data_IF_638090072845
#
_entry.id   IF_638090072845
#
_cell.length_a   1.000
_cell.length_b   1.000
_cell.length_c   1.000
_cell.angle_alpha   90.00
_cell.angle_beta   90.00
_cell.angle_gamma   90.00
#
_symmetry.space_group_name_H-M   'P 1'
#
loop_
_entity.id
_entity.type
_entity.pdbx_description
1 polymer ?
#
# COMPACT_ATOMS: atom_id res chain seq x y z
N UNK A 1 -3.94 15.05 -0.01
CA UNK A 1 -5.47 14.87 0.25
C UNK A 1 -6.46 15.87 0.89
N UNK A 2 -6.21 16.47 1.93
CA UNK A 2 -6.97 17.47 2.06
C UNK A 2 -7.49 18.87 1.02
N UNK A 3 -6.48 19.38 0.19
CA UNK A 3 -6.73 19.66 -1.06
C UNK A 3 -7.56 19.31 -1.82
N UNK A 4 -7.93 17.67 -2.42
CA UNK A 4 -8.27 16.99 -3.13
C UNK A 4 -9.30 17.14 -2.58
N UNK A 5 -10.13 16.63 -1.40
CA UNK A 5 -11.16 16.33 -0.29
C UNK A 5 -11.97 17.90 -0.41
N UNK A 6 -11.47 19.30 -0.37
CA UNK A 6 -11.94 20.31 -0.61
C UNK A 6 -12.37 20.51 -1.91
N UNK A 7 -11.45 20.01 -2.95
CA UNK A 7 -11.85 20.12 -4.22
C UNK A 7 -13.21 19.24 -4.61
N UNK A 8 -13.07 18.11 -4.05
CA UNK A 8 -14.14 17.31 -4.31
C UNK A 8 -15.69 17.86 -3.68
N UNK A 9 -15.61 18.30 -2.40
CA UNK A 9 -17.21 18.69 -1.90
C UNK A 9 -17.36 20.07 -2.46
N UNK A 10 -16.11 20.86 -3.23
CA UNK A 10 -16.89 21.72 -3.79
C UNK A 10 -17.44 21.29 -5.38
N UNK A 11 -17.46 20.31 -6.09
CA UNK A 11 -17.66 19.91 -7.10
C UNK A 11 -18.82 18.84 -7.05
N UNK A 12 -19.22 18.10 -6.02
CA UNK A 12 -20.18 17.22 -5.52
C UNK A 12 -20.90 17.49 -4.02
N UNK A 13 -21.98 18.02 -3.85
CA UNK A 13 -22.00 18.35 -2.57
C UNK A 13 -22.77 17.40 -1.86
N UNK A 14 -22.36 15.52 -2.47
CA UNK A 14 -22.77 14.70 -1.53
C UNK A 14 -22.03 13.94 -0.65
N UNK A 15 -20.70 14.99 -1.15
CA UNK A 15 -19.46 14.72 -0.40
C UNK A 15 -19.28 15.65 0.67
N UNK A 16 -19.66 15.47 2.13
CA UNK A 16 -19.38 16.19 3.16
C UNK A 16 -18.03 16.53 3.77
N UNK A 17 -16.95 17.17 3.86
CA UNK A 17 -16.06 16.89 4.82
C UNK A 17 -16.08 16.70 6.29
N UNK A 18 -17.78 16.95 6.93
CA UNK A 18 -17.89 17.10 8.33
C UNK A 18 -17.91 15.06 8.21
N UNK A 19 -18.15 14.45 7.93
CA UNK A 19 -17.96 12.95 7.47
C UNK A 19 -16.90 12.11 7.36
N UNK A 20 -15.98 12.82 7.21
CA UNK A 20 -14.59 12.26 6.77
C UNK A 20 -13.48 12.72 7.65
N UNK A 21 -12.75 11.97 8.33
CA UNK A 21 -11.55 11.90 9.14
C UNK A 21 -10.53 11.99 8.04
N UNK A 22 -9.79 12.62 8.03
CA UNK A 22 -8.43 12.21 7.50
C UNK A 22 -6.35 11.97 8.59
N UNK A 23 -5.92 11.13 8.59
CA UNK A 23 -5.12 11.44 9.85
C UNK A 23 -3.74 10.01 8.68
N UNK A 24 -2.71 11.33 8.99
CA UNK A 24 -1.66 10.97 8.00
C UNK A 24 -0.23 10.43 9.29
N UNK A 25 0.03 9.40 9.73
CA UNK A 25 0.58 9.21 10.81
C UNK A 25 2.22 9.24 9.85
N UNK A 26 3.07 9.96 10.72
CA UNK A 26 4.32 10.64 10.43
C UNK A 26 5.61 9.34 10.96
N UNK A 27 5.97 8.84 10.30
CA UNK A 27 7.16 7.62 10.39
C UNK A 27 8.67 7.70 10.10
N UNK A 28 9.05 8.59 11.33
CA UNK A 28 9.87 9.22 11.47
C UNK A 28 11.22 8.60 11.17
N UNK A 29 12.47 9.03 11.13
CA UNK A 29 13.67 8.29 10.98
C UNK A 29 14.64 9.04 11.96
N UNK A 30 16.14 8.48 12.06
CA UNK A 30 17.05 8.99 12.44
C UNK A 30 17.53 10.06 11.94
N UNK A 31 17.61 10.18 10.72
CA UNK A 31 17.53 11.90 10.76
C UNK A 31 16.50 12.71 10.70
N UNK A 32 15.37 12.34 10.83
CA UNK A 32 14.38 13.47 11.67
C UNK A 32 14.71 13.79 13.34
N UNK A 33 15.41 12.73 13.74
CA UNK A 33 15.71 12.56 15.02
C UNK A 33 16.88 13.76 15.00
N UNK A 34 18.39 13.66 14.44
CA UNK A 34 19.50 14.44 14.49
C UNK A 34 18.85 15.60 14.05
N UNK A 35 17.39 16.44 13.06
CA UNK A 35 17.28 17.17 12.30
C UNK A 35 16.56 18.02 13.57
N UNK A 36 16.00 17.18 14.86
CA UNK A 36 15.08 17.82 15.72
C UNK A 36 13.96 17.71 15.56
N UNK A 37 13.34 17.40 14.40
CA UNK A 37 11.75 17.02 14.07
C UNK A 37 11.65 15.81 14.77
N UNK A 38 12.25 14.91 15.39
CA UNK A 38 11.40 13.97 16.24
C UNK A 38 12.23 13.73 17.61
N UNK A 39 11.58 13.03 18.62
CA UNK A 39 12.25 13.00 20.01
C UNK A 39 12.35 11.64 19.95
N UNK A 40 13.53 11.47 21.04
CA UNK A 40 14.04 9.94 21.54
C UNK A 40 12.97 9.35 21.82
N UNK A 41 11.45 9.25 22.62
CA UNK A 41 10.45 8.99 22.92
C UNK A 41 9.94 8.49 21.60
N UNK A 42 9.80 8.84 20.82
CA UNK A 42 9.09 8.20 19.77
C UNK A 42 9.81 6.75 18.91
N UNK A 43 8.59 6.13 17.75
CA UNK A 43 9.11 5.25 17.12
C UNK A 43 10.27 5.74 15.76
N UNK A 44 11.03 5.33 15.61
CA UNK A 44 11.94 5.98 14.61
C UNK A 44 12.81 4.32 13.92
N UNK A 45 12.73 5.20 12.25
CA UNK A 45 12.75 4.01 11.37
C UNK A 45 13.84 4.28 10.75
N UNK A 46 14.65 2.97 10.30
CA UNK A 46 16.35 3.00 9.25
C UNK A 46 15.62 3.94 8.21
N UNK A 47 15.75 4.45 7.99
CA UNK A 47 15.66 5.46 6.50
C UNK A 47 14.41 5.01 5.89
N UNK A 48 14.20 3.79 4.82
CA UNK A 48 12.79 3.55 4.28
C UNK A 48 12.42 2.42 4.79
N UNK A 49 13.05 1.82 5.59
CA UNK A 49 12.49 0.61 5.96
C UNK A 49 11.35 0.26 6.47
N UNK A 50 10.43 1.78 7.04
CA UNK A 50 8.98 1.71 7.16
C UNK A 50 8.33 1.96 6.28
N UNK A 51 8.55 1.42 4.74
CA UNK A 51 7.58 0.79 3.46
C UNK A 51 7.37 -0.73 3.66
N UNK A 52 8.36 -1.21 4.43
CA UNK A 52 8.29 -2.51 4.58
C UNK A 52 7.81 -3.19 5.69
N UNK A 53 7.39 -2.36 6.25
CA UNK A 53 6.94 -3.09 7.97
C UNK A 53 8.34 -3.52 8.42
N UNK A 54 9.23 -3.25 8.67
CA UNK A 54 10.17 -3.68 9.79
C UNK A 54 10.17 -2.99 11.05
N UNK A 55 10.56 -2.90 12.21
CA UNK A 55 10.88 -2.54 13.58
C UNK A 55 11.41 -1.46 13.39
N UNK A 56 10.79 -0.32 14.38
CA UNK A 56 11.43 0.78 14.58
C UNK A 56 12.91 -0.04 14.81
N UNK A 57 13.83 1.28 15.21
CA UNK A 57 15.31 1.54 15.38
C UNK A 57 15.35 2.16 16.60
N UNK A 58 14.50 2.22 17.06
CA UNK A 58 14.59 3.32 18.74
C UNK A 58 14.58 2.05 19.92
N UNK A 59 15.82 2.69 20.62
CA UNK A 59 15.82 2.24 21.94
C UNK A 59 14.69 1.77 22.83
N UNK A 60 13.98 3.01 22.80
CA UNK A 60 12.20 3.01 23.55
C UNK A 60 11.80 3.83 22.97
N UNK A 61 10.29 3.71 22.52
CA UNK A 61 9.69 2.66 22.45
C UNK A 61 10.02 1.39 21.35
N UNK A 62 10.90 0.54 21.79
CA UNK A 62 11.04 -0.41 20.85
C UNK A 62 10.32 -1.76 20.66
N UNK A 63 10.62 -2.44 19.56
CA UNK A 63 9.56 -3.37 18.76
C UNK A 63 8.47 -3.41 17.98
N UNK A 64 8.01 -1.70 18.05
CA UNK A 64 6.84 -1.99 17.03
C UNK A 64 7.42 -1.79 15.22
N UNK A 65 6.78 -2.44 14.70
CA UNK A 65 6.58 -2.49 12.93
C UNK A 65 5.99 -0.94 12.88
N UNK A 66 6.00 -0.69 11.61
CA UNK A 66 5.20 0.37 10.74
C UNK A 66 3.38 -0.25 10.67
N UNK A 67 3.48 -1.40 10.60
CA UNK A 67 2.12 -2.58 10.41
C UNK A 67 1.58 -2.45 11.60
N UNK A 68 2.13 -2.70 12.77
CA UNK A 68 1.92 -2.57 13.93
C UNK A 68 0.80 -1.24 14.97
N UNK A 69 2.14 -0.13 14.15
CA UNK A 69 1.21 1.27 14.20
C UNK A 69 -0.26 1.62 13.43
N UNK A 70 -0.08 0.72 11.94
CA UNK A 70 -0.91 0.42 11.25
C UNK A 70 -2.28 0.14 11.63
N UNK A 71 -1.91 -1.52 12.03
CA UNK A 71 -3.17 -1.89 12.86
C UNK A 71 -3.89 -1.53 14.44
N UNK A 72 -3.02 -0.41 15.23
CA UNK A 72 -3.45 -0.10 16.23
C UNK A 72 -4.53 1.24 15.65
N UNK A 73 -4.00 1.54 14.49
CA UNK A 73 -5.16 3.24 14.10
C UNK A 73 -5.92 2.18 13.16
N UNK A 74 -5.95 1.41 12.59
CA UNK A 74 -7.32 0.35 12.48
C UNK A 74 -8.45 0.66 13.29
N UNK A 75 -7.17 -0.26 14.45
CA UNK A 75 -8.47 -0.36 15.68
C UNK A 75 -9.30 0.44 15.84
N UNK A 76 -8.49 2.07 15.97
CA UNK A 76 -9.17 3.05 16.75
C UNK A 76 -9.79 3.34 16.12
N UNK A 77 -9.77 3.71 14.14
CA UNK A 77 -10.59 3.62 13.42
C UNK A 77 -11.98 3.37 13.77
N UNK A 78 -12.03 1.74 13.65
CA UNK A 78 -12.86 0.31 13.56
C UNK A 78 -14.27 0.42 13.58
N UNK A 79 -14.52 1.06 14.81
CA UNK A 79 -15.83 0.93 15.42
C UNK A 79 -16.83 1.70 14.74
N UNK A 80 -16.50 3.29 14.01
CA UNK A 80 -17.85 3.68 13.20
C UNK A 80 -17.67 3.83 11.93
N UNK A 81 -16.66 3.73 11.55
CA UNK A 81 -15.81 4.19 9.99
C UNK A 81 -15.85 3.22 9.41
N UNK A 82 -15.96 3.44 7.89
CA UNK A 82 -15.16 2.28 6.53
C UNK A 82 -13.78 3.44 6.53
N UNK A 83 -12.71 1.69 6.63
CA UNK A 83 -11.37 3.17 6.55
C UNK A 83 -10.96 2.71 5.45
N UNK A 84 -10.10 3.51 4.93
CA UNK A 84 -9.10 3.38 3.81
C UNK A 84 -8.14 4.18 3.90
N UNK A 85 -7.45 2.87 3.55
CA UNK A 85 -5.83 3.16 3.84
C UNK A 85 -4.96 3.54 2.62
N UNK A 86 -4.75 4.46 2.33
CA UNK A 86 -4.25 4.94 1.23
C UNK A 86 -3.27 5.58 1.11
N UNK A 87 -2.33 5.26 -0.07
CA UNK A 87 -0.92 5.37 -0.45
C UNK A 87 -0.38 6.02 -2.01
N UNK A 88 0.35 6.83 -1.86
CA UNK A 88 0.84 6.94 -3.27
C UNK A 88 2.39 6.86 -3.30
N UNK A 89 2.96 6.42 -4.48
CA UNK A 89 4.87 6.28 -4.33
C UNK A 89 4.79 5.10 -3.00
N UNK A 90 6.04 5.64 -2.18
CA UNK A 90 6.38 4.83 -1.40
C UNK A 90 5.06 4.60 -0.12
N UNK A 91 4.32 5.50 -0.20
CA UNK A 91 2.88 4.81 0.88
C UNK A 91 2.25 4.15 0.16
N UNK A 92 1.89 4.20 -1.08
CA UNK A 92 1.24 2.73 -2.31
C UNK A 92 1.99 1.92 -2.05
N UNK A 93 3.50 1.58 -2.28
CA UNK A 93 3.98 0.26 -1.84
C UNK A 93 3.98 -0.22 -0.59
N UNK A 94 4.07 0.89 0.77
CA UNK A 94 3.73 0.22 1.89
C UNK A 94 2.41 0.16 1.97
N UNK A 95 0.77 0.52 1.69
CA UNK A 95 -0.32 0.08 1.60
C UNK A 95 -0.30 -1.32 0.63
N UNK A 96 0.45 -2.03 -0.31
CA UNK A 96 0.35 -2.90 -0.95
C UNK A 96 0.88 -4.16 -0.47
N UNK A 97 2.05 -3.81 0.65
CA UNK A 97 2.54 -4.73 1.27
C UNK A 97 2.14 -4.71 2.65
N UNK A 98 1.44 -4.04 3.25
CA UNK A 98 0.57 -4.66 4.78
C UNK A 98 -0.94 -5.08 4.20
N UNK A 99 -1.27 -4.87 2.92
CA UNK A 99 -2.34 -6.06 2.24
C UNK A 99 -1.91 -6.85 2.39
N UNK A 100 -0.68 -7.55 2.33
CA UNK A 100 -0.62 -8.94 1.72
C UNK A 100 -0.15 -9.34 3.24
N UNK A 101 0.46 -8.27 4.21
CA UNK A 101 1.14 -9.23 5.23
C UNK A 101 0.43 -9.20 6.55
N UNK A 102 -0.54 -8.29 6.60
CA UNK A 102 -1.65 -8.09 8.01
C UNK A 102 -2.74 -9.44 7.97
N UNK A 103 -2.95 -9.67 9.05
CA UNK A 103 -4.17 -10.33 9.39
C UNK A 103 -5.00 -9.99 9.03
N UNK A 104 -6.47 -11.17 8.83
CA UNK A 104 -7.73 -10.70 8.33
C UNK A 104 -8.35 -10.65 10.28
N UNK A 105 -9.36 -9.68 10.29
CA UNK A 105 -10.19 -9.25 11.29
C UNK A 105 -11.74 -9.39 11.13
N UNK A 106 -12.25 -9.40 11.74
CA UNK A 106 -14.43 -9.72 12.03
C UNK A 106 -14.73 -8.34 10.87
N UNK A 107 -14.11 -7.02 11.16
CA UNK A 107 -14.51 -6.12 9.87
C UNK A 107 -13.52 -5.85 8.81
N UNK A 108 -12.93 -6.43 8.61
CA UNK A 108 -12.39 -6.07 6.92
C UNK A 108 -13.10 -5.75 6.17
N UNK A 109 -14.40 -6.36 6.49
CA UNK A 109 -15.31 -6.14 4.63
C UNK A 109 -15.54 -4.37 5.43
N UNK A 110 -14.94 -3.14 6.01
CA UNK A 110 -14.95 -2.25 5.71
C UNK A 110 -13.74 -1.27 5.77
N UNK A 111 -12.47 -2.14 5.60
CA UNK A 111 -11.11 -1.49 5.15
C UNK A 111 -11.23 -1.83 3.81
N UNK A 112 -10.69 -0.97 3.68
CA UNK A 112 -10.42 -0.67 2.08
C UNK A 112 -9.10 -0.08 2.04
N UNK A 113 -8.14 -0.23 0.39
CA UNK A 113 -6.81 -0.09 0.47
C UNK A 113 -6.84 0.83 -1.00
N UNK A 114 -6.18 2.16 -0.87
CA UNK A 114 -5.92 2.27 -2.37
C UNK A 114 -4.40 2.51 -2.53
N UNK A 115 -4.04 2.05 -3.57
CA UNK A 115 -2.77 2.02 -3.69
C UNK A 115 -2.33 2.83 -5.43
N UNK A 116 -1.36 3.75 -4.98
CA UNK A 116 -0.90 4.73 -6.05
C UNK A 116 0.10 4.66 -6.73
N UNK A 117 0.21 4.54 -7.78
CA UNK A 117 1.92 4.62 -8.28
C UNK A 117 2.84 3.88 -7.49
N UNK A 118 2.89 2.71 -7.12
CA UNK A 118 3.96 2.40 -6.19
C UNK A 118 5.34 1.96 -7.00
N UNK A 119 6.42 2.39 -6.43
CA UNK A 119 7.70 2.29 -7.06
C UNK A 119 8.29 0.83 -7.37
N UNK A 120 7.56 -0.49 -6.86
CA UNK A 120 7.71 -1.55 -6.90
C UNK A 120 6.50 -2.16 -5.99
N UNK A 121 6.24 -3.47 -6.68
CA UNK A 121 5.15 -3.87 -6.01
C UNK A 121 5.96 -5.82 -5.51
N UNK A 122 5.20 -6.20 -4.36
CA UNK A 122 5.44 -7.59 -3.62
C UNK A 122 4.32 -8.37 -4.50
N UNK A 123 5.46 -9.30 -5.35
CA UNK A 123 4.25 -10.07 -6.54
C UNK A 123 3.82 -10.97 -5.71
N UNK A 124 2.98 -11.89 -6.36
CA UNK A 124 2.24 -13.24 -5.05
C UNK A 124 2.52 -13.73 -6.55
N UNK A 125 3.70 -14.22 -7.54
CA UNK A 125 3.76 -15.13 -7.59
C UNK A 125 5.62 -15.10 -7.74
N UNK A 126 6.07 -16.09 -7.92
CA UNK A 126 7.97 -16.30 -8.21
C UNK A 126 8.52 -15.41 -9.64
N UNK A 127 7.21 -15.79 -10.47
CA UNK A 127 7.45 -15.44 -12.08
C UNK A 127 7.86 -13.58 -12.19
N UNK A 128 8.59 -13.25 -13.47
CA UNK A 128 8.67 -11.50 -14.15
C UNK A 128 8.73 -11.74 -14.81
N UNK A 129 8.01 -10.47 -15.31
CA UNK A 129 7.85 -10.59 -17.00
C UNK A 129 9.99 -9.95 -17.51
N UNK A 130 10.87 -9.70 -16.76
CA UNK A 130 11.82 -9.78 -17.35
C UNK A 130 12.77 -10.22 -15.98
N UNK A 131 12.67 -12.00 -16.29
CA UNK A 131 13.61 -12.58 -15.44
C UNK A 131 15.29 -12.49 -15.36
N UNK A 132 15.99 -11.98 -14.08
CA UNK A 132 17.21 -11.64 -14.23
C UNK A 132 17.84 -12.90 -13.39
N UNK A 133 18.65 -13.85 -14.08
CA UNK A 133 18.95 -14.96 -13.29
C UNK A 133 19.96 -14.22 -12.32
N UNK A 134 20.72 -13.49 -12.46
CA UNK A 134 21.95 -12.63 -11.80
C UNK A 134 21.04 -11.86 -10.36
N UNK A 135 19.60 -11.94 -10.17
CA UNK A 135 19.32 -10.92 -9.41
C UNK A 135 18.95 -12.25 -8.17
N UNK A 136 19.75 -12.26 -7.24
CA UNK A 136 19.32 -12.65 -6.09
C UNK A 136 18.50 -12.20 -5.27
N UNK A 137 17.20 -13.26 -4.80
CA UNK A 137 15.87 -12.47 -3.57
C UNK A 137 14.76 -11.97 -4.82
N UNK A 138 15.23 -12.25 -5.59
CA UNK A 138 14.19 -11.15 -6.54
C UNK A 138 13.00 -11.64 -5.80
N UNK A 139 12.19 -12.89 -5.32
CA UNK A 139 11.08 -13.06 -4.84
C UNK A 139 11.19 -13.16 -3.79
N UNK A 140 12.14 -12.51 -3.13
CA UNK A 140 12.32 -12.11 -1.30
C UNK A 140 11.63 -11.36 -1.16
N UNK A 141 10.87 -11.09 0.60
CA UNK A 141 10.08 -10.12 1.05
C UNK A 141 11.19 -8.65 0.65
N UNK A 142 10.71 -7.48 0.21
CA UNK A 142 9.77 -6.78 -0.18
C UNK A 142 9.40 -7.16 -1.45
N UNK A 143 9.79 -7.83 -2.70
CA UNK A 143 9.33 -7.73 -3.84
C UNK A 143 8.56 -9.16 -4.12
N UNK A 144 8.67 -10.04 -3.64
CA UNK A 144 7.63 -11.71 -3.53
C UNK A 144 7.31 -12.15 -2.29
N UNK A 145 7.24 -13.24 -2.21
CA UNK A 145 6.63 -14.02 -1.23
C UNK A 145 7.45 -15.45 -0.62
N UNK A 146 8.97 -15.41 -0.92
CA UNK A 146 9.65 -16.43 -1.05
C UNK A 146 10.28 -16.45 0.52
N UNK A 147 10.72 -15.72 1.04
CA UNK A 147 11.48 -15.41 1.86
C UNK A 147 11.70 -14.02 2.86
N UNK A 148 12.55 -14.13 4.13
CA UNK A 148 13.06 -12.52 4.20
C UNK A 148 11.48 -11.70 4.82
N UNK A 149 10.60 -12.10 5.24
CA UNK A 149 9.27 -11.37 6.17
C UNK A 149 9.60 -10.83 7.32
N UNK A 150 9.50 -9.38 7.46
CA UNK A 150 9.53 -8.53 8.53
C UNK A 150 8.94 -8.96 10.10
N UNK A 151 9.81 -8.93 11.05
CA UNK A 151 9.37 -9.93 12.14
C UNK A 151 7.65 -9.65 12.49
N UNK A 152 7.18 -8.73 12.13
CA UNK A 152 5.14 -8.60 12.07
C UNK A 152 4.85 -9.33 11.46
N UNK A 153 5.35 -10.13 10.53
CA UNK A 153 4.30 -11.17 9.61
C UNK A 153 5.26 -12.47 9.31
N UNK A 154 6.73 -12.83 9.87
CA UNK A 154 7.58 -14.00 9.40
C UNK A 154 6.01 -15.16 10.28
N UNK A 155 6.11 -15.38 11.59
CA UNK A 155 5.32 -16.46 11.88
C UNK A 155 4.12 -16.88 10.73
N UNK A 156 3.18 -15.78 10.57
CA UNK A 156 2.44 -15.85 9.83
C UNK A 156 2.40 -16.31 8.49
N UNK A 157 3.35 -15.88 7.47
CA UNK A 157 3.83 -16.02 6.34
C UNK A 157 4.28 -17.60 6.72
N UNK A 158 5.25 -18.03 7.31
CA UNK A 158 5.71 -19.17 7.84
C UNK A 158 4.29 -20.45 7.86
N UNK A 159 3.29 -19.76 8.09
CA UNK A 159 1.85 -20.80 8.85
C UNK A 159 1.34 -20.62 7.26
N UNK A 160 1.48 -19.88 6.76
CA UNK A 160 0.41 -19.77 5.72
C UNK A 160 0.73 -20.04 4.49
N UNK A 161 2.09 -19.85 4.01
CA UNK A 161 3.31 -20.23 2.52
C UNK A 161 2.50 -19.06 1.77
N UNK A 162 2.70 -19.02 0.64
CA UNK A 162 2.56 -18.36 -0.24
C UNK A 162 0.87 -18.38 -0.53
N UNK A 163 0.51 -19.20 -0.68
CA UNK A 163 -0.79 -19.85 -1.20
C UNK A 163 -1.91 -19.06 -0.29
N UNK A 164 -1.45 -19.42 1.21
CA UNK A 164 -2.60 -18.90 2.17
C UNK A 164 -2.45 -16.69 2.03
N UNK A 165 -0.78 -16.71 1.81
CA UNK A 165 -1.44 -15.07 1.47
C UNK A 165 -2.14 -14.44 0.63
N UNK A 166 -1.73 -15.22 -0.51
CA UNK A 166 -2.33 -14.79 -2.02
C UNK A 166 -4.04 -15.21 -1.53
N UNK A 167 -5.16 -16.26 -1.02
CA UNK A 167 -6.24 -16.49 -0.64
C UNK A 167 -6.70 -15.19 -0.04
N UNK A 168 -5.84 -14.86 1.27
CA UNK A 168 -6.51 -13.90 2.11
C UNK A 168 -5.75 -11.87 1.27
N UNK A 169 -4.98 -12.61 0.49
CA UNK A 169 -4.76 -10.77 -0.61
C UNK A 169 -6.20 -10.85 -1.35
N UNK A 170 -6.42 -11.61 -2.02
CA UNK A 170 -7.48 -11.56 -3.13
C UNK A 170 -8.90 -12.06 -2.36
N UNK A 171 -9.17 -11.45 -0.78
CA UNK A 171 -10.37 -11.71 -0.26
C UNK A 171 -10.30 -10.08 0.07
N UNK A 172 -9.56 -9.16 -0.39
CA UNK A 172 -9.36 -7.88 0.52
C UNK A 172 -10.35 -6.86 -0.81
N UNK A 173 -10.64 -5.50 -0.14
CA UNK A 173 -10.92 -4.36 -0.98
C UNK A 173 -9.82 -3.21 -1.51
N UNK A 174 -9.45 -3.76 -2.69
CA UNK A 174 -8.22 -3.34 -3.31
C UNK A 174 -8.60 -1.93 -4.13
N UNK A 175 -7.95 -1.01 -4.63
CA UNK A 175 -8.33 0.07 -5.34
C UNK A 175 -6.81 -0.03 -5.81
N UNK A 176 -6.33 -0.25 -6.56
CA UNK A 176 -5.02 0.17 -7.67
C UNK A 176 -5.46 1.41 -8.37
N UNK A 177 -4.57 1.93 -8.40
CA UNK A 177 -4.41 3.37 -9.19
C UNK A 177 -3.46 4.06 -10.05
N UNK A 178 -2.85 3.90 -11.40
CA UNK A 178 -1.86 4.10 -12.21
C UNK A 178 -1.97 5.92 -12.72
N UNK A 179 -1.22 6.34 -12.68
CA UNK A 179 -0.86 7.85 -13.53
C UNK A 179 -0.56 7.16 -14.91
N UNK A 180 -1.22 7.57 -16.22
CA UNK A 180 -0.91 7.09 -17.49
C UNK A 180 0.36 8.18 -18.46
N UNK A 181 0.59 8.72 -17.23
CA UNK A 181 2.04 9.60 -17.68
C UNK A 181 3.29 8.91 -16.64
N UNK A 182 3.26 8.37 -15.73
CA UNK A 182 4.07 8.15 -14.85
C UNK A 182 5.14 7.09 -15.06
N UNK A 183 6.20 7.77 -16.13
CA UNK A 183 6.97 7.20 -16.03
C UNK A 183 8.27 7.37 -15.20
N UNK A 184 8.28 7.19 -14.25
CA UNK A 184 9.30 7.40 -13.34
C UNK A 184 9.47 5.73 -12.95
N UNK A 185 11.37 6.05 -12.74
CA UNK A 185 12.05 5.15 -12.17
C UNK A 185 12.29 4.83 -10.81
N UNK A 186 12.17 5.07 -9.41
CA UNK A 186 12.17 5.03 -8.26
C UNK A 186 12.78 4.47 -7.94
N UNK A 187 12.77 2.87 -8.02
CA UNK A 187 13.81 1.28 -7.41
C UNK A 187 14.52 1.20 -8.10
N UNK A 188 15.67 1.62 -8.60
CA UNK A 188 16.75 0.84 -9.37
C UNK A 188 17.43 -0.38 -8.93
N UNK A 189 16.82 -0.87 -8.08
CA UNK A 189 17.30 -2.63 -7.71
C UNK A 189 16.98 -3.56 -8.74
N UNK A 190 17.60 -4.04 -8.93
CA UNK A 190 17.52 -5.61 -9.78
C UNK A 190 15.85 -6.07 -9.44
N UNK A 191 15.16 -6.56 -8.44
CA UNK A 191 14.17 -6.96 -7.90
C UNK A 191 13.08 -6.26 -8.51
N UNK A 192 13.03 -5.07 -8.07
CA UNK A 192 11.94 -3.67 -9.05
C UNK A 192 11.97 -3.61 -10.42
N UNK A 193 13.47 -3.58 -11.00
CA UNK A 193 13.30 -4.09 -12.31
C UNK A 193 13.12 -5.44 -13.15
N UNK A 194 13.10 -6.01 -12.83
CA UNK A 194 12.75 -7.48 -12.90
C UNK A 194 11.05 -7.42 -13.36
N UNK A 195 10.46 -6.13 -12.47
CA UNK A 195 8.86 -6.23 -12.58
C UNK A 195 8.30 -4.97 -13.86
N UNK A 196 9.56 -4.23 -14.82
CA UNK A 196 9.27 -3.13 -15.12
C UNK A 196 9.75 -1.93 -15.42
N UNK A 197 10.49 -1.56 -16.25
CA UNK A 197 11.27 -0.04 -16.22
C UNK A 197 10.43 0.87 -15.79
N UNK A 198 9.21 1.45 -15.48
CA UNK A 198 8.55 2.45 -15.22
C UNK A 198 7.51 2.12 -14.16
N UNK A 199 6.98 2.80 -13.24
CA UNK A 199 6.01 2.68 -12.35
C UNK A 199 4.80 2.38 -12.93
N UNK A 200 4.59 2.76 -14.26
CA UNK A 200 3.14 2.86 -14.97
C UNK A 200 3.21 0.86 -15.59
N UNK A 201 4.55 0.84 -16.44
CA UNK A 201 5.19 -0.72 -17.06
C UNK A 201 4.94 -1.62 -15.79
N UNK A 202 5.54 -1.51 -14.48
CA UNK A 202 5.37 -2.72 -13.17
C UNK A 202 4.30 -2.65 -12.76
N UNK A 203 2.94 -1.30 -12.65
CA UNK A 203 1.33 -1.55 -12.96
C UNK A 203 0.95 -2.55 -14.17
N UNK A 204 1.10 -2.37 -15.15
CA UNK A 204 0.91 -3.02 -16.30
C UNK A 204 1.00 -4.62 -15.97
N UNK A 205 2.52 -4.85 -15.71
CA UNK A 205 2.49 -6.44 -15.81
C UNK A 205 1.85 -7.16 -14.43
N UNK A 206 1.72 -5.96 -13.28
CA UNK A 206 1.38 -6.99 -12.09
C UNK A 206 -0.19 -7.17 -12.14
N UNK A 207 -0.88 -5.98 -13.27
CA UNK A 207 -2.09 -6.75 -13.78
C UNK A 207 -2.66 -7.98 -14.52
N UNK A 208 -1.30 -8.02 -15.68
CA UNK A 208 -1.02 -9.18 -16.29
C UNK A 208 -1.43 -10.53 -15.24
N UNK A 209 -0.04 -10.36 -14.12
CA UNK A 209 0.11 -11.78 -13.56
C UNK A 209 -1.09 -11.62 -12.36
N UNK A 210 -2.25 -10.39 -12.03
CA UNK A 210 -3.54 -11.18 -11.48
C UNK A 210 -4.37 -11.89 -12.33
N UNK A 211 -4.29 -11.23 -14.10
CA UNK A 211 -5.69 -12.17 -14.86
C UNK A 211 -4.62 -13.52 -15.04
N UNK A 212 -3.12 -13.90 -14.99
CA UNK A 212 -2.85 -15.08 -15.07
C UNK A 212 -3.32 -16.02 -14.18
N UNK A 213 -3.18 -15.50 -12.55
CA UNK A 213 -3.85 -16.29 -11.52
C UNK A 213 -5.10 -16.49 -11.53
N UNK A 214 -5.99 -16.09 -12.51
CA UNK A 214 -7.58 -16.55 -12.11
C UNK A 214 -8.77 -15.18 -12.42
N UNK A 215 -7.73 -14.10 -12.86
CA UNK A 215 -8.38 -12.80 -12.92
C UNK A 215 -8.24 -11.67 -11.60
N UNK A 216 -8.81 -10.80 -12.29
CA UNK A 216 -8.30 -10.00 -10.79
C UNK A 216 -9.82 -9.82 -9.68
N UNK A 217 -9.41 -10.21 -8.89
CA UNK A 217 -10.26 -10.67 -7.86
C UNK A 217 -11.44 -9.47 -7.90
N UNK A 218 -12.70 -10.15 -7.38
CA UNK A 218 -13.71 -9.61 -7.21
C UNK A 218 -13.61 -8.21 -6.62
N UNK A 219 -13.35 -8.03 -5.55
CA UNK A 219 -13.11 -6.55 -4.47
C UNK A 219 -11.72 -6.10 -4.81
N UNK A 220 -11.36 -6.43 -6.25
CA UNK A 220 -10.20 -5.54 -6.44
C UNK A 220 -10.84 -4.72 -7.48
N UNK A 221 -10.53 -3.22 -7.66
CA UNK A 221 -10.14 -2.71 -9.20
C UNK A 221 -8.94 -1.89 -9.67
N UNK A 222 -8.96 -1.98 -10.72
CA UNK A 222 -7.85 -1.36 -11.28
C UNK A 222 -7.81 -0.27 -12.81
N UNK A 223 -7.58 1.37 -12.30
CA UNK A 223 -7.65 1.94 -12.80
C UNK A 223 -6.44 2.87 -13.11
N UNK A 224 -7.01 3.37 -14.65
CA UNK A 224 -5.37 3.85 -15.48
C UNK A 224 -6.07 5.64 -15.22
N UNK A 225 -5.29 6.48 -15.20
CA UNK A 225 -5.53 7.81 -14.62
C UNK A 225 -5.25 8.67 -15.77
N UNK A 226 -5.59 9.36 -17.13
CA UNK A 226 -4.97 9.65 -17.93
C UNK A 226 -4.54 10.91 -17.41
N UNK A 227 -3.55 12.04 -18.01
CA UNK A 227 -2.44 12.55 -17.75
C UNK A 227 -2.33 13.27 -16.64
N UNK A 228 -1.79 12.08 -15.84
CA UNK A 228 -1.40 12.52 -14.29
C UNK A 228 -0.22 11.76 -14.51
N UNK A 229 1.17 11.97 -13.92
CA UNK A 229 2.12 11.54 -13.90
C UNK A 229 2.75 11.08 -12.39
N UNK A 230 3.61 11.17 -11.68
CA UNK A 230 4.40 10.59 -10.60
C UNK A 230 3.91 12.09 -9.36
N UNK A 231 2.53 11.95 -9.17
CA UNK A 231 1.88 13.46 -8.88
C UNK A 231 0.76 12.52 -7.52
N UNK A 232 1.07 13.18 -6.48
CA UNK A 232 0.09 12.52 -5.46
C UNK A 232 -1.39 13.63 -5.50
N UNK A 233 -1.11 14.94 -5.80
CA UNK A 233 -2.52 15.50 -5.69
C UNK A 233 -3.28 15.28 -6.76
N UNK A 234 -2.52 15.00 -7.97
CA UNK A 234 -3.43 14.80 -9.71
C UNK A 234 -4.13 13.21 -9.09
N UNK A 235 -3.44 12.39 -8.19
CA UNK A 235 -3.78 11.24 -8.31
C UNK A 235 -5.40 11.33 -7.34
N UNK A 236 -5.17 11.52 -6.20
CA UNK A 236 -6.08 12.30 -5.49
C UNK A 236 -7.43 13.15 -5.87
N UNK A 237 -6.82 13.64 -6.71
CA UNK A 237 -7.51 14.60 -7.24
C UNK A 237 -8.76 13.93 -8.28
N UNK A 238 -7.85 13.04 -8.94
CA UNK A 238 -8.71 12.35 -10.03
C UNK A 238 -10.22 12.15 -9.97
N UNK A 239 -11.29 11.89 -10.81
CA UNK A 239 -12.18 11.25 -10.54
C UNK A 239 -12.64 10.23 -9.81
N UNK A 240 -11.34 9.14 -10.38
CA UNK A 240 -10.87 7.95 -9.75
C UNK A 240 -10.52 7.68 -8.13
N UNK A 241 -9.65 9.06 -8.22
CA UNK A 241 -9.17 8.88 -6.71
C UNK A 241 -10.51 9.65 -5.62
N UNK A 242 -10.96 10.54 -6.10
CA UNK A 242 -12.21 10.89 -5.38
C UNK A 242 -13.71 10.04 -4.59
N UNK A 243 -13.37 8.94 -5.65
CA UNK A 243 -14.62 8.23 -5.86
C UNK A 243 -13.81 7.09 -4.28
N UNK A 244 -12.48 6.86 -5.06
CA UNK A 244 -11.97 5.93 -3.84
C UNK A 244 -11.35 5.97 -2.84
N UNK A 245 -11.25 7.34 -2.06
CA UNK A 245 -11.01 7.96 -1.35
C UNK A 245 -12.39 7.96 -0.19
N UNK A 246 -13.48 8.95 -1.00
CA UNK A 246 -14.53 10.02 -0.42
C UNK A 246 -15.63 9.26 -0.74
N UNK A 247 -16.06 8.41 -1.53
CA UNK A 247 -17.48 7.82 -1.73
C UNK A 247 -17.68 6.39 -1.41
N UNK A 248 -16.83 6.38 -0.19
CA UNK A 248 -17.18 4.61 0.47
C UNK A 248 -18.76 4.56 1.04
N UNK A 249 -20.06 3.88 0.33
CA UNK A 249 -21.05 3.41 1.06
C UNK A 249 -20.48 1.91 1.78
N UNK A 250 -20.86 1.62 2.65
CA UNK A 250 -20.49 0.02 3.25
C UNK A 250 -20.47 -0.99 2.18
N UNK A 251 -19.47 -1.90 2.28
CA UNK A 251 -19.16 -3.23 1.49
C UNK A 251 -20.36 -4.18 1.36
N UNK A 252 -21.53 -3.46 0.79
CA UNK A 252 -22.53 -4.53 1.00
C UNK A 252 -22.58 -5.66 -0.12
N UNK A 253 -21.22 -6.04 -1.15
CA UNK A 253 -21.57 -6.64 -2.34
C UNK A 253 -20.44 -7.32 -2.60
N UNK A 254 -19.44 -7.54 -0.85
CA UNK A 254 -17.84 -7.95 -1.15
C UNK A 254 -17.31 -9.74 -0.47
N UNK A 255 -18.54 -9.53 -0.26
CA UNK A 255 -18.42 -11.11 0.94
C UNK A 255 -19.06 -12.26 0.24
#
# INVERSE_FOLDING_TARGET
MNNALYNATYDDPTIECAHISIMAPCFFTEADLVAGTAQDDQLIWDNMTWISGHSNVADSPSNFSTYDVLDALVAYYMNIWVIVIAGHSAGGQMTQRYVALRLSTEDDNRLHFWIANPGSLCWLTSDRPFPDHDCNGVDDFKYGLASNFPTYATANAHALEREGIIERYNGRTISYTWGLKDHGDSDPRCQAKAQGNTHLERGQYFVLMLEDMGGIPNCTTVDWVPGVSHDAEGMMASNVGVDKLFRYMGAENCA
#
